data_IF_452213704747
#
_entry.id   IF_452213704747
#
_cell.length_a   1.000
_cell.length_b   1.000
_cell.length_c   1.000
_cell.angle_alpha   90.00
_cell.angle_beta   90.00
_cell.angle_gamma   90.00
#
_symmetry.space_group_name_H-M   'P 1'
#
loop_
_entity.id
_entity.type
_entity.pdbx_description
1 polymer ?
#
# COMPACT_ATOMS: atom_id res chain seq x y z
N UNK A 1 88.71 47.05 -32.64
CA UNK A 1 89.42 47.54 -33.51
C UNK A 1 88.80 46.62 -34.81
N UNK A 2 87.37 47.19 -35.33
CA UNK A 2 86.98 48.26 -35.76
C UNK A 2 85.45 47.97 -36.17
N UNK A 3 84.42 49.17 -36.04
CA UNK A 3 83.49 49.56 -36.37
C UNK A 3 82.22 48.83 -36.09
N UNK A 4 81.48 49.86 -35.29
CA UNK A 4 80.03 49.97 -35.05
C UNK A 4 79.38 50.68 -36.47
N UNK A 5 78.25 49.49 -37.00
CA UNK A 5 77.45 49.69 -37.30
C UNK A 5 76.42 49.86 -36.99
N UNK A 6 75.96 51.37 -36.52
CA UNK A 6 74.74 51.47 -36.48
C UNK A 6 73.78 51.97 -37.38
N UNK A 7 72.84 50.59 -37.46
CA UNK A 7 71.20 50.41 -38.36
C UNK A 7 70.66 50.83 -37.90
N UNK A 8 69.88 51.80 -37.66
CA UNK A 8 68.90 52.75 -37.45
C UNK A 8 67.29 51.97 -38.06
N UNK A 9 67.07 50.88 -37.73
CA UNK A 9 65.77 50.44 -38.79
C UNK A 9 64.96 51.12 -38.19
N UNK A 10 64.29 52.10 -39.14
CA UNK A 10 63.00 52.63 -39.27
C UNK A 10 61.68 52.25 -38.93
N UNK A 11 61.15 52.41 -37.91
CA UNK A 11 59.83 51.95 -37.36
C UNK A 11 59.31 52.92 -38.25
N UNK A 12 58.76 52.02 -39.38
CA UNK A 12 58.44 53.31 -40.95
C UNK A 12 58.49 52.52 -41.71
N UNK A 13 57.43 50.87 -42.15
CA UNK A 13 56.75 50.42 -43.10
C UNK A 13 55.85 49.45 -42.44
N UNK A 14 54.74 49.99 -42.24
CA UNK A 14 53.53 48.82 -42.22
C UNK A 14 52.36 49.34 -41.68
N UNK A 15 51.89 50.90 -42.27
CA UNK A 15 50.69 51.25 -41.84
C UNK A 15 50.09 51.09 -43.20
N UNK A 16 48.92 50.53 -43.12
CA UNK A 16 48.21 49.97 -44.54
C UNK A 16 47.20 50.73 -43.79
N UNK A 17 47.23 51.62 -45.65
CA UNK A 17 46.43 53.07 -45.50
C UNK A 17 44.83 52.77 -45.46
N UNK A 18 44.02 53.28 -44.60
CA UNK A 18 42.90 52.63 -44.33
C UNK A 18 41.91 51.98 -45.26
N UNK A 19 42.24 52.88 -46.40
CA UNK A 19 42.09 52.13 -47.86
C UNK A 19 41.97 51.14 -48.07
N UNK A 20 43.03 50.79 -48.10
CA UNK A 20 43.53 49.11 -47.95
C UNK A 20 42.84 48.43 -46.71
N UNK A 21 42.83 49.01 -46.38
CA UNK A 21 42.55 48.10 -45.01
C UNK A 21 40.92 47.97 -45.20
N UNK A 22 40.16 49.04 -45.84
CA UNK A 22 38.92 48.41 -46.05
C UNK A 22 38.62 47.43 -47.23
N UNK A 23 39.56 47.49 -48.24
CA UNK A 23 39.74 46.72 -49.47
C UNK A 23 39.85 45.10 -48.99
N UNK A 24 40.60 44.80 -47.92
CA UNK A 24 40.70 43.92 -47.16
C UNK A 24 40.07 43.15 -46.66
N UNK A 25 39.07 43.79 -46.08
CA UNK A 25 38.06 43.41 -44.94
C UNK A 25 37.14 43.19 -46.12
N UNK A 26 36.83 43.92 -47.21
CA UNK A 26 35.50 43.44 -47.80
C UNK A 26 36.27 41.95 -48.96
N UNK A 27 37.05 42.37 -49.24
CA UNK A 27 37.73 40.61 -49.68
C UNK A 27 37.68 39.81 -48.43
N UNK A 28 37.95 39.55 -47.48
CA UNK A 28 37.76 39.03 -46.14
C UNK A 28 36.14 38.39 -46.26
N UNK A 29 35.14 39.43 -45.95
CA UNK A 29 34.03 39.24 -46.33
C UNK A 29 33.34 38.82 -47.80
N UNK A 30 33.72 38.59 -48.08
CA UNK A 30 33.72 38.08 -49.58
C UNK A 30 34.06 36.83 -49.95
N UNK A 31 35.34 36.49 -49.05
CA UNK A 31 35.79 35.25 -48.87
C UNK A 31 35.47 34.36 -48.16
N UNK A 32 34.92 35.07 -46.89
CA UNK A 32 33.90 33.96 -45.66
C UNK A 32 32.33 33.74 -46.72
N UNK A 33 32.15 35.31 -47.35
CA UNK A 33 30.51 34.41 -47.43
C UNK A 33 30.43 33.02 -48.69
N UNK A 34 31.61 33.37 -49.82
CA UNK A 34 31.73 32.73 -50.56
C UNK A 34 31.86 30.68 -49.79
N UNK A 35 32.78 30.86 -48.75
CA UNK A 35 33.39 29.39 -47.68
C UNK A 35 32.25 29.23 -47.12
N UNK A 36 31.44 30.60 -46.50
CA UNK A 36 29.59 29.84 -45.48
C UNK A 36 28.83 29.22 -46.93
N UNK A 37 29.08 29.88 -48.02
CA UNK A 37 27.82 29.22 -49.27
C UNK A 37 28.58 28.28 -49.83
N UNK A 38 29.37 27.78 -49.60
CA UNK A 38 30.21 26.86 -50.36
C UNK A 38 30.21 25.31 -49.34
N UNK A 39 30.20 25.63 -47.67
CA UNK A 39 29.40 24.62 -46.84
C UNK A 39 28.48 23.68 -47.57
N UNK A 40 28.69 22.22 -47.71
CA UNK A 40 27.17 21.56 -47.68
C UNK A 40 25.85 22.38 -46.55
N UNK A 41 25.16 22.64 -46.97
CA UNK A 41 23.90 23.17 -45.94
C UNK A 41 23.20 21.14 -45.82
N UNK A 42 23.99 21.06 -44.97
CA UNK A 42 23.37 19.76 -44.29
C UNK A 42 21.74 20.24 -43.93
N UNK A 43 20.86 20.22 -44.41
CA UNK A 43 19.59 20.27 -43.94
C UNK A 43 19.12 19.39 -42.98
N UNK A 44 19.58 19.50 -42.33
CA UNK A 44 19.43 18.89 -40.85
C UNK A 44 17.81 18.68 -40.83
N UNK A 45 17.59 17.95 -41.43
CA UNK A 45 16.16 17.33 -40.99
C UNK A 45 16.18 16.77 -39.30
N UNK A 46 16.77 16.76 -38.85
CA UNK A 46 16.67 16.25 -37.06
C UNK A 46 16.74 17.34 -36.41
N UNK A 47 17.16 18.38 -36.81
CA UNK A 47 17.26 19.81 -36.10
C UNK A 47 15.39 19.92 -34.91
N UNK A 48 15.96 20.04 -33.62
CA UNK A 48 14.60 20.62 -33.40
C UNK A 48 14.22 21.63 -33.42
N UNK A 49 12.81 22.01 -34.06
CA UNK A 49 12.62 23.07 -34.51
C UNK A 49 12.50 24.45 -33.22
N UNK A 50 13.36 25.39 -33.21
CA UNK A 50 13.67 26.67 -32.54
C UNK A 50 11.96 27.21 -31.93
N UNK A 51 11.27 26.94 -32.77
CA UNK A 51 9.83 27.41 -31.84
C UNK A 51 9.01 26.22 -31.52
N UNK A 52 9.11 24.88 -31.15
CA UNK A 52 8.88 23.69 -30.48
C UNK A 52 10.29 23.19 -29.65
N UNK A 53 11.44 23.64 -29.35
CA UNK A 53 12.07 22.78 -28.46
C UNK A 53 12.42 23.00 -27.16
N UNK A 54 10.84 23.52 -26.36
CA UNK A 54 10.78 23.77 -24.97
C UNK A 54 9.40 22.56 -25.11
N UNK A 55 8.60 22.40 -26.24
CA UNK A 55 7.57 21.31 -25.95
C UNK A 55 8.66 20.07 -26.54
N UNK A 56 9.67 19.94 -27.19
CA UNK A 56 10.54 18.75 -27.25
C UNK A 56 11.60 18.11 -25.88
N UNK A 57 12.08 19.21 -25.40
CA UNK A 57 12.21 19.13 -24.50
C UNK A 57 11.48 18.43 -23.17
N UNK A 58 10.26 19.34 -22.93
CA UNK A 58 9.34 18.56 -21.72
C UNK A 58 9.45 17.12 -22.23
N UNK A 59 9.00 16.52 -23.25
CA UNK A 59 8.76 15.55 -23.63
C UNK A 59 10.39 14.20 -23.64
N UNK A 60 11.28 15.07 -23.16
CA UNK A 60 12.51 14.54 -23.12
C UNK A 60 12.45 13.58 -21.98
N UNK A 61 13.14 12.31 -21.64
CA UNK A 61 12.83 11.69 -20.18
C UNK A 61 14.04 12.21 -19.16
N UNK A 62 15.14 12.89 -19.87
CA UNK A 62 15.70 13.45 -18.75
C UNK A 62 15.48 15.03 -18.14
N UNK A 63 14.84 15.91 -19.01
CA UNK A 63 13.90 17.04 -18.99
C UNK A 63 12.34 17.37 -18.71
N UNK A 64 11.99 16.15 -18.47
CA UNK A 64 10.42 16.40 -18.22
C UNK A 64 10.43 16.35 -17.14
N UNK A 65 9.03 17.49 -17.03
CA UNK A 65 8.91 18.02 -15.59
C UNK A 65 7.44 16.80 -14.85
N UNK A 66 6.88 16.37 -15.93
CA UNK A 66 5.68 15.53 -15.12
C UNK A 66 6.16 14.33 -16.23
N UNK A 67 5.38 13.37 -15.42
CA UNK A 67 5.55 11.98 -16.08
C UNK A 67 4.16 11.96 -16.84
N UNK A 68 4.17 11.09 -18.02
CA UNK A 68 3.43 11.00 -18.77
C UNK A 68 1.75 10.36 -18.49
N UNK A 69 0.98 10.95 -18.74
CA UNK A 69 -0.17 10.33 -18.54
C UNK A 69 -0.23 9.09 -19.22
N UNK A 70 -1.47 7.99 -17.89
CA UNK A 70 -2.05 7.20 -18.82
C UNK A 70 -2.36 6.70 -20.05
N UNK A 71 -2.20 6.60 -21.37
CA UNK A 71 -2.45 6.76 -22.56
C UNK A 71 -2.09 7.90 -23.49
N UNK A 72 -0.94 8.72 -23.09
CA UNK A 72 -0.47 9.58 -23.98
C UNK A 72 0.94 9.07 -24.89
N UNK A 73 0.91 9.80 -26.12
CA UNK A 73 2.12 8.64 -26.89
C UNK A 73 3.58 9.17 -26.28
N UNK A 74 4.06 7.86 -25.79
CA UNK A 74 5.24 8.03 -25.33
C UNK A 74 6.28 8.89 -26.49
N UNK A 75 7.33 9.71 -25.93
CA UNK A 75 8.06 10.33 -26.90
C UNK A 75 9.05 8.96 -27.25
N UNK A 76 9.32 8.79 -28.87
CA UNK A 76 10.35 7.74 -29.44
C UNK A 76 11.45 7.73 -28.59
N UNK A 77 12.49 8.18 -27.80
CA UNK A 77 13.33 8.35 -27.20
C UNK A 77 12.98 7.64 -25.64
N UNK A 78 11.85 7.82 -25.12
CA UNK A 78 11.52 7.38 -23.91
C UNK A 78 10.79 6.00 -23.77
N UNK A 79 10.19 5.86 -25.61
CA UNK A 79 9.79 4.28 -25.97
C UNK A 79 10.97 3.48 -25.88
N UNK A 80 12.08 4.16 -26.49
CA UNK A 80 13.25 3.37 -26.96
C UNK A 80 14.19 3.14 -25.63
N UNK A 81 14.35 3.78 -24.53
CA UNK A 81 14.67 3.30 -23.15
C UNK A 81 13.87 2.41 -22.72
N UNK A 82 12.50 2.34 -22.78
CA UNK A 82 11.64 1.18 -22.20
C UNK A 82 12.06 0.02 -22.72
N UNK A 83 12.10 -0.05 -24.10
CA UNK A 83 12.47 -1.16 -25.06
C UNK A 83 13.70 -1.87 -24.42
N UNK A 84 14.57 -1.01 -24.19
CA UNK A 84 16.07 -1.13 -24.11
C UNK A 84 15.93 -1.91 -22.51
N UNK A 85 15.01 -1.13 -21.34
CA UNK A 85 15.13 -1.90 -20.29
C UNK A 85 13.94 -3.05 -19.79
N UNK A 86 12.97 -3.25 -20.33
CA UNK A 86 11.93 -4.29 -20.15
C UNK A 86 11.33 -5.50 -21.29
N UNK A 87 12.29 -4.90 -22.04
CA UNK A 87 12.07 -5.68 -24.19
C UNK A 87 12.51 -7.30 -23.16
N UNK A 88 11.43 -8.32 -23.70
CA UNK A 88 11.60 -9.78 -23.57
C UNK A 88 12.37 -10.56 -24.47
N UNK A 89 12.55 -9.53 -25.76
CA UNK A 89 13.40 -10.25 -26.91
C UNK A 89 14.85 -9.94 -26.49
N UNK A 90 15.28 -8.77 -26.17
CA UNK A 90 16.59 -8.22 -25.62
C UNK A 90 17.47 -8.65 -24.33
N UNK A 91 16.41 -8.77 -23.23
CA UNK A 91 17.01 -9.17 -21.91
C UNK A 91 16.26 -10.86 -21.71
N UNK A 92 17.08 -11.17 -20.57
CA UNK A 92 16.78 -12.50 -20.27
C UNK A 92 16.15 -12.28 -19.01
N UNK A 93 15.33 -13.23 -18.84
CA UNK A 93 14.09 -13.44 -18.08
C UNK A 93 14.55 -13.22 -16.63
N UNK A 94 15.80 -13.72 -16.37
CA UNK A 94 16.84 -13.28 -15.12
C UNK A 94 17.09 -11.59 -14.96
N UNK A 95 17.57 -11.39 -16.29
CA UNK A 95 18.11 -9.94 -16.12
C UNK A 95 16.57 -9.05 -15.86
N UNK A 96 15.44 -9.32 -16.36
CA UNK A 96 14.12 -8.76 -16.32
C UNK A 96 13.83 -8.75 -15.17
N UNK A 97 13.59 -9.89 -14.26
CA UNK A 97 13.37 -10.02 -12.64
C UNK A 97 14.01 -9.31 -12.20
N UNK A 98 15.20 -9.27 -12.29
CA UNK A 98 16.49 -8.33 -11.44
C UNK A 98 16.09 -6.71 -11.45
N UNK A 99 15.68 -6.24 -13.33
CA UNK A 99 15.30 -5.06 -12.90
C UNK A 99 13.80 -4.68 -12.50
N UNK A 100 13.18 -5.27 -12.56
CA UNK A 100 11.94 -5.16 -11.80
C UNK A 100 12.02 -5.06 -10.13
N UNK A 101 13.04 -5.80 -9.61
CA UNK A 101 13.20 -6.31 -8.26
C UNK A 101 14.24 -4.52 -8.01
N UNK A 102 15.02 -4.18 -8.46
CA UNK A 102 15.78 -2.58 -8.42
C UNK A 102 14.76 -0.96 -8.80
N UNK A 103 13.65 -1.62 -9.77
CA UNK A 103 12.47 -0.77 -9.61
C UNK A 103 11.67 -0.79 -8.77
N UNK A 104 11.08 -1.84 -7.78
CA UNK A 104 10.74 -2.22 -7.03
C UNK A 104 11.03 -1.57 -5.78
N UNK A 105 12.59 -1.70 -5.53
CA UNK A 105 13.90 -1.54 -4.61
C UNK A 105 13.54 0.45 -4.10
N UNK A 106 13.74 0.79 -5.55
CA UNK A 106 13.52 2.15 -6.02
C UNK A 106 12.01 2.66 -5.23
N UNK A 107 11.06 1.94 -5.78
CA UNK A 107 10.38 2.62 -5.42
C UNK A 107 9.44 2.70 -3.80
N UNK A 108 10.49 1.34 -3.13
CA UNK A 108 10.13 0.78 -1.62
C UNK A 108 10.67 2.55 -1.05
N UNK A 109 12.02 2.81 -1.13
CA UNK A 109 12.44 3.95 -0.96
C UNK A 109 12.10 5.24 -0.82
N UNK A 110 11.31 5.63 -1.92
CA UNK A 110 10.89 6.86 -1.95
C UNK A 110 9.62 6.52 -1.35
N UNK A 111 9.15 5.10 -0.97
CA UNK A 111 8.23 5.14 0.49
C UNK A 111 6.22 4.76 -1.00
N UNK A 112 6.76 4.46 -1.68
CA UNK A 112 5.73 4.60 -3.10
C UNK A 112 5.70 2.84 -2.91
N UNK A 113 4.90 2.49 -2.09
CA UNK A 113 4.66 1.04 -1.72
C UNK A 113 4.09 0.33 -2.64
N UNK A 114 2.96 0.55 -3.14
CA UNK A 114 1.94 0.38 -4.52
C UNK A 114 2.47 -0.15 -5.63
N UNK A 115 3.74 1.05 -5.90
CA UNK A 115 4.17 0.97 -7.16
C UNK A 115 5.85 -0.05 -6.55
N UNK A 116 5.83 0.31 -5.44
CA UNK A 116 6.94 -1.22 -5.77
C UNK A 116 6.33 -2.58 -5.45
N UNK A 117 5.20 -3.08 -4.73
CA UNK A 117 4.61 -4.26 -5.07
C UNK A 117 3.91 -4.34 -6.72
N UNK A 118 3.87 -3.58 -7.65
CA UNK A 118 3.65 -3.67 -8.70
C UNK A 118 4.86 -4.27 -9.75
N UNK A 119 5.99 -3.74 -9.36
CA UNK A 119 7.20 -3.53 -9.90
C UNK A 119 7.72 -5.39 -9.59
N UNK A 120 7.81 -5.67 -8.30
CA UNK A 120 8.07 -6.81 -7.44
C UNK A 120 6.91 -8.27 -8.43
N UNK A 121 6.15 -7.96 -8.49
CA UNK A 121 4.67 -8.72 -8.94
C UNK A 121 5.33 -9.11 -10.14
N UNK A 122 5.85 -7.97 -11.32
CA UNK A 122 6.55 -7.98 -12.72
C UNK A 122 7.26 -8.84 -12.42
N UNK A 123 8.10 -8.51 -11.60
CA UNK A 123 9.50 -9.64 -11.71
C UNK A 123 9.57 -11.09 -11.41
N UNK A 124 7.98 -11.09 -10.45
CA UNK A 124 7.73 -12.45 -10.14
C UNK A 124 7.45 -13.56 -11.61
N UNK A 125 6.14 -12.93 -12.16
CA UNK A 125 5.98 -13.01 -13.89
C UNK A 125 7.13 -13.53 -14.09
N UNK A 126 7.91 -13.14 -14.45
CA UNK A 126 9.13 -13.62 -15.52
C UNK A 126 9.67 -15.18 -15.53
N UNK A 127 9.74 -15.28 -13.62
CA UNK A 127 9.58 -16.58 -13.83
C UNK A 127 11.16 -17.43 -13.70
N UNK A 128 11.82 -16.63 -14.01
CA UNK A 128 13.45 -16.91 -14.46
C UNK A 128 14.24 -18.49 -13.74
N UNK A 129 13.18 -19.05 -12.90
CA UNK A 129 14.17 -19.88 -12.46
C UNK A 129 14.54 -19.94 -11.22
N UNK A 130 15.54 -18.66 -10.77
CA UNK A 130 16.09 -18.57 -10.37
C UNK A 130 15.76 -18.29 -8.67
N UNK A 131 15.88 -19.58 -7.68
CA UNK A 131 14.87 -19.87 -6.48
C UNK A 131 15.49 -18.25 -5.56
N UNK A 132 16.75 -18.11 -5.73
CA UNK A 132 17.24 -16.96 -4.70
C UNK A 132 16.62 -15.61 -4.84
N UNK A 133 16.32 -15.39 -6.08
CA UNK A 133 15.93 -14.05 -6.99
C UNK A 133 14.32 -14.33 -6.66
N UNK A 134 13.75 -15.18 -6.65
CA UNK A 134 12.19 -15.02 -6.19
C UNK A 134 11.99 -15.30 -5.15
N UNK A 135 12.84 -16.11 -4.34
CA UNK A 135 12.63 -15.50 -2.53
C UNK A 135 13.05 -14.16 -2.10
N UNK A 136 13.76 -13.51 -2.77
CA UNK A 136 13.83 -11.92 -2.60
C UNK A 136 12.75 -11.27 -2.83
N UNK A 137 12.22 -11.57 -4.32
CA UNK A 137 11.34 -10.70 -4.47
C UNK A 137 10.10 -11.13 -3.96
N UNK A 138 9.63 -12.40 -3.61
CA UNK A 138 8.41 -12.52 -2.46
C UNK A 138 8.63 -11.79 -1.01
N UNK A 139 10.09 -11.71 -0.54
CA UNK A 139 10.38 -11.04 0.67
C UNK A 139 10.36 -9.42 0.74
N UNK A 140 10.72 -9.18 -0.54
CA UNK A 140 10.22 -7.26 -0.51
C UNK A 140 9.13 -6.99 -0.81
N UNK A 141 8.27 -8.25 -1.63
CA UNK A 141 7.14 -7.67 -1.73
C UNK A 141 6.00 -7.71 -0.55
N UNK A 142 6.09 -8.52 0.39
CA UNK A 142 6.08 -8.95 1.69
C UNK A 142 6.34 -7.51 2.66
N UNK A 143 7.54 -7.15 2.47
CA UNK A 143 7.89 -5.74 3.51
C UNK A 143 6.81 -4.77 2.96
N UNK A 144 6.86 -4.99 1.45
CA UNK A 144 5.68 -3.49 0.73
C UNK A 144 4.55 -3.82 1.50
N UNK A 145 3.44 -5.08 1.49
CA UNK A 145 2.37 -5.28 2.29
C UNK A 145 2.71 -4.66 3.29
N UNK A 146 3.27 -5.38 3.72
CA UNK A 146 3.68 -4.76 5.67
C UNK A 146 3.48 -3.51 5.89
N UNK A 147 4.05 -2.92 4.86
CA UNK A 147 3.52 -0.96 5.77
C UNK A 147 2.96 -0.44 5.23
N UNK A 148 1.78 -1.49 4.20
CA UNK A 148 0.33 -1.28 3.76
C UNK A 148 -0.44 -1.81 4.46
N UNK A 149 -0.44 -2.58 5.54
CA UNK A 149 -1.18 -2.91 6.98
C UNK A 149 -1.46 -3.99 5.88
N UNK A 150 -1.61 -4.60 4.84
CA UNK A 150 -2.36 -5.67 4.00
C UNK A 150 -1.31 -6.65 4.86
N UNK A 151 -1.94 -7.27 5.93
CA UNK A 151 -1.24 -8.57 6.95
C UNK A 151 -1.15 -9.72 6.18
N UNK A 152 -2.42 -10.22 5.31
CA UNK A 152 -2.81 -11.58 4.89
C UNK A 152 -2.12 -11.61 3.74
N UNK A 153 -1.81 -10.61 2.87
CA UNK A 153 -0.97 -10.68 1.63
C UNK A 153 0.53 -10.43 2.02
N UNK A 154 0.67 -10.22 3.05
CA UNK A 154 2.47 -10.07 3.74
C UNK A 154 2.25 -11.50 3.77
N UNK A 155 1.31 -11.95 5.01
CA UNK A 155 1.93 -13.24 5.35
C UNK A 155 2.03 -14.56 4.24
N UNK A 156 0.96 -14.28 3.50
CA UNK A 156 1.16 -15.44 1.65
C UNK A 156 2.66 -15.19 0.85
N UNK A 157 3.10 -13.94 1.61
CA UNK A 157 4.24 -13.47 0.22
C UNK A 157 5.56 -14.34 1.11
N UNK A 158 5.51 -13.98 2.75
CA UNK A 158 6.48 -14.63 3.57
C UNK A 158 6.36 -15.91 3.41
N UNK A 159 5.33 -16.71 3.73
CA UNK A 159 5.04 -18.38 2.82
C UNK A 159 5.89 -18.86 1.75
N UNK A 160 5.62 -17.76 0.61
CA UNK A 160 6.09 -18.43 -0.52
C UNK A 160 7.07 -18.10 -0.71
N UNK A 161 8.04 -17.04 0.24
CA UNK A 161 9.91 -16.88 0.36
C UNK A 161 10.03 -18.37 1.12
N UNK A 162 9.44 -18.51 2.25
CA UNK A 162 9.99 -19.77 3.12
C UNK A 162 10.07 -20.85 2.22
N UNK A 163 9.09 -21.36 1.43
CA UNK A 163 8.88 -22.26 0.84
C UNK A 163 10.02 -22.50 -0.27
N UNK A 164 10.94 -21.91 -0.81
CA UNK A 164 11.93 -21.88 -1.32
C UNK A 164 13.51 -21.57 -0.44
N UNK A 165 13.07 -20.20 0.29
CA UNK A 165 14.37 -20.73 1.27
C UNK A 165 13.58 -20.19 2.39
N UNK A 166 13.94 -21.82 3.36
CA UNK A 166 13.41 -21.94 4.58
C UNK A 166 14.06 -21.75 5.58
N UNK A 167 15.77 -20.97 5.56
CA UNK A 167 16.34 -20.30 6.35
C UNK A 167 16.53 -19.01 5.93
N UNK A 168 15.44 -18.31 5.96
CA UNK A 168 14.53 -16.63 6.16
C UNK A 168 15.01 -16.37 6.86
N UNK A 169 15.71 -15.13 7.86
CA UNK A 169 15.36 -14.79 9.12
C UNK A 169 14.24 -13.61 8.76
N UNK A 170 14.80 -12.81 7.84
CA UNK A 170 14.00 -11.36 7.53
C UNK A 170 12.27 -11.83 7.06
N UNK A 171 12.63 -13.40 6.27
CA UNK A 171 10.85 -13.90 5.67
C UNK A 171 10.19 -13.88 7.51
N UNK A 172 10.74 -14.83 8.22
CA UNK A 172 10.17 -15.29 9.39
C UNK A 172 9.56 -14.63 10.37
N UNK A 173 10.81 -13.41 10.56
CA UNK A 173 10.66 -12.59 11.58
C UNK A 173 9.36 -11.38 10.89
N UNK A 174 9.05 -11.56 9.65
CA UNK A 174 7.66 -10.48 9.25
C UNK A 174 6.58 -11.45 9.08
N UNK A 175 6.43 -12.71 9.07
CA UNK A 175 5.68 -13.71 9.25
C UNK A 175 4.79 -13.85 10.49
N UNK A 176 5.39 -13.92 11.56
CA UNK A 176 5.06 -14.31 12.82
C UNK A 176 4.78 -12.78 13.11
N UNK A 177 5.33 -11.62 13.20
CA UNK A 177 5.03 -10.29 13.00
C UNK A 177 3.56 -9.73 12.51
N UNK A 178 3.00 -10.52 11.66
CA UNK A 178 1.64 -10.54 10.57
C UNK A 178 0.65 -11.50 11.33
N UNK A 179 1.16 -12.63 11.65
CA UNK A 179 0.38 -13.70 12.85
C UNK A 179 -0.24 -13.17 13.71
N UNK A 180 0.73 -11.95 14.51
CA UNK A 180 0.69 -11.16 16.02
C UNK A 180 -0.98 -10.73 15.18
N UNK A 181 -0.23 -9.51 14.01
CA UNK A 181 -1.45 -8.49 13.92
C UNK A 181 -2.96 -9.19 13.27
N UNK A 182 -2.76 -10.12 12.71
CA UNK A 182 -3.74 -10.83 12.81
C UNK A 182 -4.59 -11.73 13.96
N UNK A 183 -4.02 -11.67 15.25
CA UNK A 183 -4.56 -12.57 16.00
C UNK A 183 -4.23 -14.07 16.19
N UNK A 184 -3.45 -14.56 15.08
CA UNK A 184 -2.98 -16.01 14.73
C UNK A 184 -2.28 -16.53 15.69
N UNK A 185 -2.34 -16.63 17.01
CA UNK A 185 -1.42 -16.32 18.39
C UNK A 185 -0.54 -17.71 18.36
N UNK A 186 -1.16 -19.20 17.58
CA UNK A 186 -0.61 -20.25 17.77
C UNK A 186 0.19 -20.66 16.44
N UNK A 187 0.24 -19.92 15.37
CA UNK A 187 1.02 -19.53 14.47
C UNK A 187 2.44 -19.14 14.37
N UNK A 188 1.99 -17.54 15.30
CA UNK A 188 3.02 -16.75 15.79
C UNK A 188 3.86 -17.59 16.39
N UNK A 189 3.25 -18.24 17.72
CA UNK A 189 4.18 -18.92 18.61
C UNK A 189 4.77 -20.00 18.09
N UNK A 190 4.52 -20.93 17.20
CA UNK A 190 5.12 -21.87 16.60
C UNK A 190 6.54 -21.03 15.50
N UNK A 191 6.03 -20.19 14.66
CA UNK A 191 7.01 -19.56 14.07
C UNK A 191 8.27 -19.12 14.84
N UNK A 192 7.99 -18.83 16.14
CA UNK A 192 8.96 -18.14 16.92
C UNK A 192 9.66 -18.99 17.58
N UNK A 193 9.10 -20.51 17.79
CA UNK A 193 9.66 -21.53 18.37
C UNK A 193 11.17 -22.09 17.70
N UNK A 194 10.17 -22.08 15.92
CA UNK A 194 11.51 -22.74 15.45
C UNK A 194 12.56 -21.72 15.03
N UNK A 195 12.01 -19.94 14.89
CA UNK A 195 13.52 -19.20 14.93
C UNK A 195 14.24 -19.22 16.40
N UNK A 196 14.21 -19.56 17.43
CA UNK A 196 14.53 -19.97 18.56
C UNK A 196 15.38 -21.20 18.19
N UNK A 197 14.94 -21.86 17.68
CA UNK A 197 15.86 -23.27 17.48
C UNK A 197 17.16 -22.81 16.93
N UNK A 198 16.99 -22.31 15.59
CA UNK A 198 18.46 -22.09 15.26
C UNK A 198 18.74 -20.98 15.80
N UNK A 199 18.13 -19.35 15.89
CA UNK A 199 19.36 -18.54 17.18
C UNK A 199 18.63 -18.66 18.24
N UNK A 200 18.62 -19.05 19.92
CA UNK A 200 17.83 -19.31 21.07
C UNK A 200 18.13 -17.86 21.46
N UNK A 201 19.11 -16.83 21.22
CA UNK A 201 19.09 -15.88 22.31
C UNK A 201 18.28 -14.65 21.03
N UNK A 202 17.55 -14.84 19.99
CA UNK A 202 17.05 -13.64 19.17
C UNK A 202 16.03 -12.86 20.40
N UNK A 203 16.37 -11.80 20.88
CA UNK A 203 15.31 -11.12 21.55
C UNK A 203 14.03 -10.67 20.95
N UNK A 204 14.10 -10.51 19.46
CA UNK A 204 12.94 -10.21 18.95
C UNK A 204 11.61 -11.38 19.07
N UNK A 205 12.14 -13.00 18.39
CA UNK A 205 11.45 -13.80 18.52
C UNK A 205 10.93 -14.00 19.69
N UNK A 206 11.69 -13.88 20.85
CA UNK A 206 11.47 -13.74 22.51
C UNK A 206 10.12 -13.27 22.69
N UNK A 207 10.44 -11.79 22.54
CA UNK A 207 9.14 -10.97 22.52
C UNK A 207 8.54 -11.27 22.15
N UNK A 208 8.68 -11.62 20.76
CA UNK A 208 7.39 -11.42 19.92
C UNK A 208 6.35 -12.99 20.37
N UNK A 209 7.36 -13.67 20.88
CA UNK A 209 6.47 -15.02 21.28
C UNK A 209 5.52 -15.05 22.73
N UNK A 210 6.47 -13.93 23.37
CA UNK A 210 5.60 -13.81 24.87
C UNK A 210 4.32 -12.86 24.43
N UNK A 211 4.75 -12.50 23.66
CA UNK A 211 3.57 -10.92 23.46
C UNK A 211 2.26 -11.89 22.77
N UNK A 212 2.61 -12.86 22.06
CA UNK A 212 1.79 -13.98 21.32
C UNK A 212 0.94 -14.66 22.92
N UNK A 213 1.86 -15.50 23.63
CA UNK A 213 1.37 -16.18 24.26
C UNK A 213 0.30 -15.49 25.20
N UNK A 214 0.59 -14.20 25.77
CA UNK A 214 -0.14 -13.18 26.52
C UNK A 214 -1.33 -13.03 25.57
N UNK A 215 -1.47 -12.86 24.43
CA UNK A 215 -2.69 -12.59 23.56
C UNK A 215 -3.17 -14.00 23.79
N UNK A 216 -2.96 -14.80 23.62
CA UNK A 216 -3.94 -16.16 23.29
C UNK A 216 -4.67 -15.94 24.77
N UNK A 217 -3.96 -16.34 25.83
CA UNK A 217 -4.67 -16.26 27.05
C UNK A 217 -5.55 -15.06 27.55
N UNK A 218 -5.05 -13.97 27.22
CA UNK A 218 -6.42 -12.57 26.80
C UNK A 218 -7.65 -13.26 26.16
N UNK A 219 -7.46 -13.44 24.78
CA UNK A 219 -8.66 -14.26 24.08
C UNK A 219 -9.65 -15.39 24.87
N UNK A 220 -8.65 -16.72 25.56
CA UNK A 220 -9.21 -17.33 25.91
C UNK A 220 -9.87 -17.54 27.08
N UNK A 221 -10.13 -16.18 27.69
CA UNK A 221 -10.21 -15.69 29.33
C UNK A 221 -11.14 -14.68 28.65
N UNK A 222 -11.25 -13.98 27.60
CA UNK A 222 -12.27 -13.26 26.72
C UNK A 222 -13.81 -13.94 26.60
N UNK A 223 -13.39 -15.39 26.00
CA UNK A 223 -14.08 -16.12 25.31
C UNK A 223 -14.99 -17.01 26.36
N UNK A 224 -13.72 -17.07 27.75
CA UNK A 224 -14.37 -17.40 28.47
C UNK A 224 -15.66 -16.88 29.63
N UNK A 225 -15.19 -15.68 29.41
CA UNK A 225 -16.20 -14.68 30.55
C UNK A 225 -18.05 -14.81 29.26
N UNK A 226 -17.40 -14.28 28.09
CA UNK A 226 -18.41 -14.23 26.97
C UNK A 226 -19.57 -15.56 27.29
N UNK A 227 -18.79 -16.81 27.06
CA UNK A 227 -19.68 -17.98 27.36
C UNK A 227 -20.43 -18.44 28.77
N UNK A 228 -20.15 -17.43 29.39
CA UNK A 228 -20.57 -17.65 30.93
C UNK A 228 -21.60 -16.42 30.76
N UNK A 229 -21.36 -15.52 30.56
CA UNK A 229 -22.88 -14.41 30.13
C UNK A 229 -23.87 -14.95 29.24
N UNK A 230 -23.54 -15.51 28.08
CA UNK A 230 -24.51 -15.91 27.34
C UNK A 230 -25.57 -17.15 27.61
N UNK A 231 -24.66 -18.27 29.04
CA UNK A 231 -25.15 -19.31 29.92
C UNK A 231 -26.06 -18.13 30.65
N UNK A 232 -25.75 -17.34 31.29
CA UNK A 232 -26.10 -16.82 32.25
C UNK A 232 -27.91 -16.52 31.61
N UNK A 233 -27.82 -15.87 30.37
CA UNK A 233 -28.60 -15.03 29.56
C UNK A 233 -29.48 -16.12 29.26
N UNK A 234 -29.00 -17.46 28.50
CA UNK A 234 -29.76 -18.42 28.45
C UNK A 234 -30.55 -19.27 29.54
N UNK A 235 -30.04 -18.99 30.84
CA UNK A 235 -30.38 -19.59 32.04
C UNK A 235 -31.58 -18.70 32.33
N UNK A 236 -31.91 -17.63 32.12
CA UNK A 236 -32.63 -16.43 32.71
C UNK A 236 -33.88 -16.43 31.55
N UNK A 237 -33.57 -16.87 30.16
CA UNK A 237 -34.75 -16.92 29.21
C UNK A 237 -35.25 -18.16 29.43
N UNK A 238 -34.56 -18.98 29.59
CA UNK A 238 -35.53 -19.92 29.87
C UNK A 238 -36.20 -20.16 31.16
N UNK A 239 -35.77 -19.58 31.88
CA UNK A 239 -36.86 -19.39 33.40
C UNK A 239 -37.60 -18.54 33.24
N UNK A 240 -37.62 -17.42 32.43
CA UNK A 240 -38.55 -16.36 31.92
C UNK A 240 -39.70 -17.33 31.34
N UNK A 241 -39.38 -18.07 29.85
CA UNK A 241 -40.29 -19.02 29.55
C UNK A 241 -40.62 -20.34 30.14
N UNK A 242 -40.37 -20.67 30.96
CA UNK A 242 -40.93 -21.09 31.83
C UNK A 242 -42.28 -21.03 32.91
N UNK A 243 -41.81 -19.51 33.83
CA UNK A 243 -42.64 -19.09 34.33
C UNK A 243 -43.88 -18.58 33.34
N UNK A 244 -43.90 -18.26 32.11
CA UNK A 244 -44.67 -17.93 31.60
C UNK A 244 -45.85 -19.21 30.95
N UNK A 245 -45.35 -20.26 30.40
CA UNK A 245 -46.19 -21.47 30.40
C UNK A 245 -46.80 -21.88 31.85
N UNK A 246 -45.80 -21.57 32.70
CA UNK A 246 -46.85 -22.07 34.09
C UNK A 246 -48.20 -21.61 34.17
N UNK A 247 -48.02 -19.97 34.33
CA UNK A 247 -49.06 -19.19 34.31
C UNK A 247 -50.04 -19.16 33.36
N UNK A 248 -49.89 -20.28 32.46
CA UNK A 248 -51.11 -20.50 30.92
C UNK A 248 -51.11 -19.75 30.70
N UNK A 249 -50.30 -18.25 30.35
CA UNK A 249 -50.54 -17.17 29.36
C UNK A 249 -49.89 -17.40 27.90
N UNK A 250 -51.31 -17.46 27.31
CA UNK A 250 -51.43 -17.53 25.91
C UNK A 250 -50.95 -16.33 24.99
N UNK A 251 -49.93 -15.98 24.33
CA UNK A 251 -49.26 -15.38 23.76
C UNK A 251 -49.97 -15.07 21.95
N UNK A 252 -51.16 -14.20 21.35
CA UNK A 252 -51.17 -14.02 20.34
C UNK A 252 -50.46 -14.34 19.04
N UNK A 253 -50.26 -15.18 18.15
CA UNK A 253 -49.71 -14.53 17.34
C UNK A 253 -48.30 -15.43 16.47
N UNK A 254 -48.00 -16.40 17.77
CA UNK A 254 -46.28 -16.96 17.51
C UNK A 254 -46.32 -18.28 18.11
N UNK A 255 -45.80 -19.50 18.05
CA UNK A 255 -44.63 -19.79 18.92
C UNK A 255 -43.96 -19.51 19.90
N UNK A 256 -44.10 -19.52 21.01
CA UNK A 256 -43.58 -19.11 22.46
C UNK A 256 -42.33 -18.98 22.33
N UNK A 257 -41.61 -17.57 21.93
CA UNK A 257 -40.13 -17.21 21.96
C UNK A 257 -39.89 -16.06 22.15
N UNK A 258 -38.52 -15.51 22.27
CA UNK A 258 -38.22 -14.15 23.03
C UNK A 258 -38.71 -12.94 22.00
N UNK A 259 -38.33 -13.57 20.18
CA UNK A 259 -39.20 -12.65 19.56
C UNK A 259 -40.65 -12.28 19.57
N UNK A 260 -41.78 -13.20 20.49
CA UNK A 260 -42.89 -12.80 20.41
C UNK A 260 -42.95 -11.95 22.08
N UNK A 261 -41.96 -11.61 22.57
CA UNK A 261 -41.88 -10.95 24.00
C UNK A 261 -41.50 -9.86 23.74
N UNK A 262 -40.88 -9.74 22.32
CA UNK A 262 -40.77 -7.89 22.01
C UNK A 262 -41.83 -7.22 21.90
N UNK A 263 -41.76 -5.77 22.14
CA UNK A 263 -43.04 -4.81 21.89
C UNK A 263 -42.74 -4.27 20.61
N UNK A 264 -44.40 -4.55 20.26
CA UNK A 264 -44.56 -4.20 18.70
C UNK A 264 -44.21 -2.53 18.58
N UNK A 265 -44.66 -1.64 19.59
CA UNK A 265 -44.06 -0.35 19.29
C UNK A 265 -43.05 0.12 19.60
N UNK A 266 -42.50 0.80 19.19
CA UNK A 266 -41.16 1.45 19.31
C UNK A 266 -41.25 2.69 20.81
N UNK A 267 -42.69 3.09 21.09
CA UNK A 267 -42.90 4.01 22.66
C UNK A 267 -42.42 2.68 23.55
N UNK A 268 -42.83 1.61 23.46
CA UNK A 268 -43.08 0.10 24.42
C UNK A 268 -41.70 -0.42 24.22
N UNK A 269 -40.92 -0.48 23.52
CA UNK A 269 -39.31 -1.23 22.78
C UNK A 269 -38.80 -0.91 24.02
N UNK A 270 -38.93 -0.29 25.06
CA UNK A 270 -37.84 0.26 26.25
C UNK A 270 -38.11 -0.65 27.76
N UNK A 271 -39.09 -1.63 27.87
CA UNK A 271 -38.84 -2.82 28.55
C UNK A 271 -39.59 -4.22 27.99
N UNK A 272 -38.85 -4.75 28.24
CA UNK A 272 -39.00 -6.36 28.00
C UNK A 272 -39.86 -7.09 29.67
N UNK A 273 -40.50 -7.89 29.05
CA UNK A 273 -40.66 -9.16 29.91
C UNK A 273 -39.69 -9.71 30.83
N UNK A 274 -39.94 -9.81 32.04
CA UNK A 274 -38.40 -9.89 33.00
C UNK A 274 -39.33 -10.37 34.11
N UNK A 275 -38.53 -11.24 34.77
CA UNK A 275 -38.94 -11.60 36.46
C UNK A 275 -38.19 -11.00 37.52
N UNK A 276 -38.61 -10.35 38.07
CA UNK A 276 -38.69 -9.78 39.50
C UNK A 276 -37.69 -10.57 40.42
N UNK A 277 -37.02 -9.69 41.18
CA UNK A 277 -36.11 -10.75 42.52
C UNK A 277 -36.79 -11.41 43.63
N UNK A 278 -38.73 -11.24 43.26
CA UNK A 278 -39.18 -12.30 44.02
C UNK A 278 -39.87 -13.85 43.02
N UNK A 279 -39.45 -13.25 42.18
CA UNK A 279 -40.08 -14.46 40.74
C UNK A 279 -41.14 -14.18 40.26
N UNK A 280 -41.84 -13.27 40.30
CA UNK A 280 -43.38 -12.22 39.74
C UNK A 280 -43.00 -11.86 38.53
N UNK A 281 -43.70 -12.23 37.40
CA UNK A 281 -43.57 -11.62 35.96
C UNK A 281 -43.82 -9.91 35.89
N UNK A 282 -42.51 -8.94 35.52
CA UNK A 282 -43.22 -7.83 35.06
C UNK A 282 -43.43 -7.71 33.72
N UNK A 283 -43.93 -6.68 33.45
CA UNK A 283 -45.10 -6.72 32.23
C UNK A 283 -44.96 -5.31 31.84
N UNK A 284 -44.12 -5.05 30.63
CA UNK A 284 -44.66 -3.81 29.97
C UNK A 284 -46.32 -3.66 29.61
N UNK A 285 -46.89 -2.49 30.24
CA UNK A 285 -48.54 -2.50 29.80
C UNK A 285 -49.09 -1.37 29.24
N UNK A 286 -49.63 -1.33 28.18
CA UNK A 286 -50.58 -0.19 27.53
C UNK A 286 -51.83 0.13 27.90
N UNK A 287 -52.31 0.97 28.78
CA UNK A 287 -53.85 1.61 29.18
C UNK A 287 -54.14 2.16 28.14
N UNK A 288 -55.36 1.49 27.15
CA UNK A 288 -56.20 2.67 26.38
C UNK A 288 -57.37 3.13 26.78
N UNK A 289 -57.38 4.38 26.93
CA UNK A 289 -58.56 4.91 26.73
C UNK A 289 -59.24 5.99 25.92
N UNK A 290 -60.38 4.69 25.01
CA UNK A 290 -60.94 5.06 23.74
C UNK A 290 -61.78 6.40 23.92
N UNK A 291 -62.32 6.32 24.96
CA UNK A 291 -63.44 7.36 24.94
C UNK A 291 -62.80 8.80 25.02
N UNK A 292 -61.42 9.37 25.35
CA UNK A 292 -60.63 10.17 25.31
C UNK A 292 -59.28 10.16 23.77
N UNK A 293 -59.13 9.08 23.68
CA UNK A 293 -58.35 8.85 22.32
C UNK A 293 -57.11 8.96 23.17
N UNK A 294 -56.65 8.73 24.33
CA UNK A 294 -55.60 8.91 25.12
C UNK A 294 -55.08 7.20 25.44
N UNK A 295 -53.54 7.21 25.98
CA UNK A 295 -52.97 6.03 25.89
C UNK A 295 -52.09 6.30 27.13
N UNK A 296 -51.78 5.25 27.79
CA UNK A 296 -51.00 5.71 29.13
C UNK A 296 -49.97 4.18 29.18
N UNK A 297 -48.71 4.32 29.32
CA UNK A 297 -48.05 3.75 28.96
C UNK A 297 -46.90 3.06 30.52
N UNK A 298 -47.12 1.87 30.75
CA UNK A 298 -46.33 1.58 32.19
C UNK A 298 -45.41 0.52 31.82
N UNK A 299 -44.13 0.76 32.38
CA UNK A 299 -42.96 0.21 31.85
C UNK A 299 -42.83 -1.22 32.41
N UNK A 300 -43.04 -1.17 33.56
CA UNK A 300 -42.81 -2.27 34.60
C UNK A 300 -44.21 -2.26 35.35
N UNK A 301 -44.84 -3.16 35.50
CA UNK A 301 -46.12 -3.45 36.05
C UNK A 301 -46.19 -5.00 36.58
N UNK A 302 -46.20 -4.86 37.95
CA UNK A 302 -45.97 -6.67 38.46
C UNK A 302 -47.25 -7.29 38.25
N UNK A 303 -47.25 -8.42 37.90
CA UNK A 303 -48.51 -9.53 38.11
C UNK A 303 -49.53 -9.60 39.62
N UNK A 304 -48.88 -9.20 40.99
CA UNK A 304 -49.32 -8.59 42.01
C UNK A 304 -49.54 -7.50 41.54
N UNK A 305 -50.06 -6.79 41.47
CA UNK A 305 -50.51 -5.38 41.68
C UNK A 305 -51.83 -5.26 41.11
N UNK A 306 -52.55 -4.61 42.08
CA UNK A 306 -53.75 -4.73 42.16
C UNK A 306 -54.72 -3.30 41.51
#
# INVERSE_FOLDING_TARGET
>A
MDSKATNAISKGEMCMSDEKRRRLAEKLDQELDEFIGGLEKRSSTDEWPEDRWQEEMEKHPFFMTKTPEAGEPLSPLMEGLQQLKYSETDNTPQELAATYKEDGNYNFKIKKYRLAIMSYTEGLKQRCGDSVLESELYNNRAAAHFFLKNYRSCLFDCRAALKIRSCYPKAQVRAAQCCMFLQRYDECIALCDKMLLGSPTDKVSLELRARAVAGKKMEERNIRKQNVSERKEKEKEQALLRAIKERGIHIEGTELSMAALEPSSPVVAQGHVHLDGKGSLVWPVMFLYPEYEVSDLVQEFCEDDT
#
